data_IF_522494488736
#
_entry.id   IF_522494488736
#
_cell.length_a   1.000
_cell.length_b   1.000
_cell.length_c   1.000
_cell.angle_alpha   90.00
_cell.angle_beta   90.00
_cell.angle_gamma   90.00
#
_symmetry.space_group_name_H-M   'P 1'
#
loop_
_entity.id
_entity.type
_entity.pdbx_description
1 polymer ?
#
# COMPACT_ATOMS: atom_id res chain seq x y z
N UNK A 1 5.35 -25.51 7.63
CA UNK A 1 6.41 -25.51 8.29
C UNK A 1 6.75 -23.70 8.28
N UNK A 2 6.50 -23.19 9.84
CA UNK A 2 7.06 -21.56 9.64
C UNK A 2 8.11 -21.36 10.95
N UNK A 3 9.20 -21.02 10.21
CA UNK A 3 10.28 -20.79 10.83
C UNK A 3 10.86 -19.24 11.23
N UNK A 4 10.81 -18.94 12.56
CA UNK A 4 11.18 -17.86 13.29
C UNK A 4 12.45 -17.94 13.29
N UNK A 5 13.40 -16.70 12.94
CA UNK A 5 14.60 -16.10 13.11
C UNK A 5 14.79 -15.73 13.66
N UNK A 6 15.90 -15.40 14.56
CA UNK A 6 16.34 -14.49 15.90
C UNK A 6 15.88 -12.70 15.77
N UNK A 7 15.76 -12.21 16.73
CA UNK A 7 15.56 -10.68 16.64
C UNK A 7 16.57 -10.08 16.14
N UNK A 8 16.61 -9.09 15.02
CA UNK A 8 17.26 -8.47 14.06
C UNK A 8 18.63 -7.85 14.86
N UNK A 9 18.52 -7.46 16.63
CA UNK A 9 19.78 -7.15 16.94
C UNK A 9 20.51 -8.22 17.33
N UNK A 10 20.39 -9.45 17.32
CA UNK A 10 21.03 -10.60 17.58
C UNK A 10 21.72 -11.38 16.53
N UNK A 11 20.92 -10.70 14.94
CA UNK A 11 21.68 -11.21 13.94
C UNK A 11 22.14 -10.40 12.73
N UNK A 12 23.56 -9.66 13.44
CA UNK A 12 23.85 -8.36 12.85
C UNK A 12 24.71 -8.86 11.52
N UNK A 13 25.40 -9.83 11.61
CA UNK A 13 26.39 -10.30 10.40
C UNK A 13 25.23 -10.37 9.13
N UNK A 14 26.17 -10.00 8.26
CA UNK A 14 25.65 -10.52 7.16
C UNK A 14 24.93 -12.02 6.01
N UNK A 15 25.95 -12.57 6.76
CA UNK A 15 25.44 -14.53 6.52
C UNK A 15 24.38 -14.75 7.15
N UNK A 16 23.85 -13.99 8.41
CA UNK A 16 22.55 -14.59 9.22
C UNK A 16 21.40 -12.99 8.54
N UNK A 17 21.29 -12.62 7.62
CA UNK A 17 20.34 -11.77 7.09
C UNK A 17 19.38 -12.85 6.48
N UNK A 18 18.30 -12.60 6.31
CA UNK A 18 17.14 -13.06 5.99
C UNK A 18 17.65 -13.79 4.90
N UNK A 19 17.91 -12.83 3.56
CA UNK A 19 18.56 -13.54 2.25
C UNK A 19 19.37 -14.51 2.15
N UNK A 20 20.40 -14.34 2.82
CA UNK A 20 21.38 -15.30 3.12
C UNK A 20 21.17 -16.94 3.57
N UNK A 21 19.77 -16.72 4.77
CA UNK A 21 19.93 -18.21 5.35
C UNK A 21 18.71 -18.24 4.48
N UNK A 22 17.67 -17.27 3.76
CA UNK A 22 17.08 -18.23 2.52
C UNK A 22 17.76 -18.69 1.21
N UNK A 23 18.92 -18.28 1.13
CA UNK A 23 19.89 -18.74 -0.02
C UNK A 23 20.77 -20.04 0.27
N UNK A 24 21.01 -20.46 1.67
CA UNK A 24 21.49 -21.71 2.41
C UNK A 24 20.50 -22.50 2.11
N UNK A 25 19.15 -22.58 2.47
CA UNK A 25 18.22 -23.78 2.86
C UNK A 25 17.72 -23.74 1.77
N UNK A 26 17.82 -23.06 0.28
CA UNK A 26 16.88 -23.71 -0.64
C UNK A 26 18.65 -24.01 -1.72
N UNK A 27 19.68 -23.93 -1.05
CA UNK A 27 20.45 -24.88 -1.62
C UNK A 27 21.17 -26.01 -1.08
N UNK A 28 20.26 -26.12 0.35
CA UNK A 28 20.30 -26.99 1.13
C UNK A 28 18.94 -28.32 0.72
N UNK A 29 18.05 -27.41 0.54
CA UNK A 29 16.64 -28.70 0.01
C UNK A 29 16.59 -29.09 -1.33
N UNK A 30 17.47 -28.20 -2.43
CA UNK A 30 17.80 -28.75 -3.55
C UNK A 30 18.18 -30.15 -3.94
N UNK A 31 18.68 -30.38 -2.69
CA UNK A 31 19.65 -32.02 -2.77
C UNK A 31 18.53 -33.02 -2.24
N UNK A 32 17.42 -32.78 -1.81
CA UNK A 32 16.22 -33.48 -1.49
C UNK A 32 15.65 -34.33 -2.79
N UNK A 33 15.83 -35.96 -3.07
CA UNK A 33 15.10 -35.44 -4.53
C UNK A 33 13.22 -36.13 -4.54
N UNK A 34 12.83 -36.26 -2.76
CA UNK A 34 12.07 -36.90 -2.77
C UNK A 34 10.42 -35.64 -2.00
N UNK A 35 10.68 -34.21 -2.61
CA UNK A 35 10.23 -33.37 -2.03
C UNK A 35 10.79 -31.93 -2.51
N UNK A 36 10.05 -31.46 -3.54
CA UNK A 36 10.01 -29.98 -3.78
C UNK A 36 9.47 -29.11 -2.26
N UNK A 37 10.79 -28.61 -2.13
CA UNK A 37 10.52 -27.44 -0.91
C UNK A 37 10.97 -26.15 -1.22
N UNK A 38 10.09 -25.26 -0.78
CA UNK A 38 10.22 -23.71 -1.47
C UNK A 38 9.92 -23.09 -0.13
N UNK A 39 10.92 -21.95 -0.22
CA UNK A 39 11.16 -20.77 1.55
C UNK A 39 10.45 -19.90 0.88
N UNK A 40 9.56 -19.69 1.45
CA UNK A 40 8.91 -18.36 0.82
C UNK A 40 8.96 -16.77 2.51
N UNK A 41 9.92 -15.97 1.97
CA UNK A 41 10.24 -14.84 3.12
C UNK A 41 8.59 -13.93 2.83
N UNK A 42 8.72 -13.84 3.96
CA UNK A 42 7.12 -12.79 4.68
C UNK A 42 7.03 -11.53 3.57
N UNK A 43 6.52 -11.40 3.00
CA UNK A 43 6.22 -9.92 2.13
C UNK A 43 6.77 -8.94 3.32
N UNK A 44 7.52 -8.08 2.66
CA UNK A 44 7.46 -6.86 3.52
C UNK A 44 6.69 -6.14 4.04
N UNK A 45 5.33 -5.96 3.09
CA UNK A 45 4.19 -5.11 3.25
C UNK A 45 2.89 -6.34 3.15
N UNK A 46 2.06 -6.11 3.56
CA UNK A 46 0.84 -6.85 3.52
C UNK A 46 -0.14 -6.20 2.26
N UNK A 47 -0.53 -6.83 0.87
CA UNK A 47 -0.29 -6.64 0.01
C UNK A 47 0.16 -6.88 -1.74
N UNK A 48 1.46 -6.77 -0.94
CA UNK A 48 2.62 -7.03 -2.13
C UNK A 48 2.37 -8.60 -2.40
N UNK A 49 1.41 -9.25 -3.12
CA UNK A 49 1.62 -10.84 -2.95
C UNK A 49 2.28 -11.74 -1.93
N UNK A 50 2.35 -13.12 -1.50
CA UNK A 50 3.12 -13.40 -0.72
C UNK A 50 4.59 -13.62 -0.90
N UNK A 51 5.40 -13.39 -1.94
CA UNK A 51 6.36 -13.40 -1.85
C UNK A 51 7.23 -12.08 -2.09
N UNK A 52 6.33 -10.69 -1.49
CA UNK A 52 6.76 -9.32 -2.08
C UNK A 52 7.04 -9.19 -3.46
N UNK A 53 6.05 -9.46 -4.28
CA UNK A 53 6.24 -8.87 -5.49
C UNK A 53 4.60 -8.75 -5.82
N UNK A 54 4.11 -9.47 -7.02
CA UNK A 54 2.60 -9.29 -7.42
C UNK A 54 1.87 -10.53 -7.00
N UNK A 55 0.69 -10.74 -6.79
CA UNK A 55 -0.53 -11.32 -6.89
C UNK A 55 -1.52 -11.69 -8.05
N UNK A 56 -1.39 -12.66 -8.96
CA UNK A 56 -2.17 -12.72 -10.40
C UNK A 56 -2.86 -13.68 -10.14
N UNK A 57 -4.11 -13.88 -10.67
CA UNK A 57 -5.44 -14.56 -9.69
C UNK A 57 -6.12 -15.11 -11.70
N UNK A 58 -5.83 -16.35 -11.69
CA UNK A 58 -6.66 -16.79 -12.88
C UNK A 58 -7.49 -17.97 -11.97
N UNK A 59 -8.91 -17.32 -13.25
CA UNK A 59 -10.37 -17.64 -13.00
C UNK A 59 -10.99 -18.80 -13.95
N UNK A 60 -11.50 -19.86 -13.38
CA UNK A 60 -11.95 -20.76 -14.19
C UNK A 60 -13.66 -20.52 -14.38
N UNK A 61 -13.98 -19.91 -15.14
CA UNK A 61 -14.96 -19.09 -15.82
C UNK A 61 -16.07 -19.89 -15.93
N UNK A 62 -15.61 -20.80 -17.30
CA UNK A 62 -16.25 -21.85 -17.83
C UNK A 62 -16.65 -23.48 -17.51
N UNK A 63 -15.92 -23.45 -15.96
CA UNK A 63 -16.43 -24.80 -15.03
C UNK A 63 -16.05 -25.82 -15.97
N UNK A 64 -14.58 -25.57 -15.89
CA UNK A 64 -13.70 -26.56 -16.78
C UNK A 64 -13.02 -27.61 -15.71
N UNK A 65 -12.91 -27.44 -14.32
CA UNK A 65 -12.93 -28.13 -13.49
C UNK A 65 -11.64 -27.84 -13.14
N UNK A 66 -10.87 -28.36 -11.62
CA UNK A 66 -9.78 -28.00 -11.03
C UNK A 66 -8.30 -28.94 -11.52
N UNK A 67 -8.64 -29.87 -12.46
CA UNK A 67 -7.16 -29.97 -13.07
C UNK A 67 -6.98 -29.55 -14.19
N UNK A 68 -8.08 -29.17 -14.90
CA UNK A 68 -7.72 -28.07 -16.14
C UNK A 68 -7.23 -26.86 -15.87
N UNK A 69 -7.56 -26.03 -14.46
CA UNK A 69 -7.39 -25.10 -13.94
C UNK A 69 -5.72 -24.82 -13.42
N UNK A 70 -5.23 -26.24 -12.95
CA UNK A 70 -3.97 -26.64 -12.67
C UNK A 70 -2.98 -26.39 -13.71
N UNK A 71 -3.74 -27.50 -14.85
CA UNK A 71 -3.01 -27.55 -16.13
C UNK A 71 -2.56 -25.89 -16.77
N UNK A 72 -3.41 -25.02 -16.74
CA UNK A 72 -3.35 -23.65 -17.59
C UNK A 72 -2.50 -23.11 -16.50
N UNK A 73 -2.51 -23.27 -15.40
CA UNK A 73 -1.87 -22.20 -14.43
C UNK A 73 -0.65 -22.50 -14.56
N UNK A 74 0.15 -24.16 -14.70
CA UNK A 74 1.30 -24.89 -14.82
C UNK A 74 1.33 -24.34 -15.79
N UNK A 75 1.30 -24.18 -17.15
CA UNK A 75 1.90 -24.08 -18.56
C UNK A 75 1.91 -21.98 -18.20
N UNK A 76 1.39 -21.98 -17.52
CA UNK A 76 1.12 -19.51 -17.34
C UNK A 76 2.73 -19.55 -16.91
N UNK A 77 2.80 -20.49 -16.01
CA UNK A 77 4.19 -20.21 -14.71
C UNK A 77 4.92 -20.82 -15.66
N UNK A 78 5.25 -22.19 -16.82
CA UNK A 78 6.24 -22.32 -17.03
C UNK A 78 6.37 -21.49 -18.49
N UNK A 79 5.47 -20.48 -19.25
CA UNK A 79 5.91 -19.86 -20.08
C UNK A 79 6.56 -18.54 -19.57
N UNK A 80 5.85 -17.96 -18.14
CA UNK A 80 6.42 -17.19 -17.23
C UNK A 80 8.00 -16.61 -16.94
N UNK A 81 8.50 -18.53 -16.68
CA UNK A 81 9.79 -18.66 -16.11
C UNK A 81 10.36 -18.37 -16.70
N UNK A 82 10.82 -18.50 -18.29
CA UNK A 82 10.99 -18.30 -19.34
C UNK A 82 11.99 -16.65 -19.60
N UNK A 83 10.86 -15.80 -18.97
CA UNK A 83 10.85 -14.39 -19.21
C UNK A 83 11.76 -13.54 -18.49
N UNK A 84 12.93 -13.08 -19.16
CA UNK A 84 14.02 -12.69 -18.06
C UNK A 84 13.40 -11.72 -17.31
N UNK A 85 12.57 -10.72 -16.87
CA UNK A 85 11.40 -9.97 -16.61
C UNK A 85 11.15 -10.43 -15.12
N UNK A 86 10.69 -11.92 -15.03
CA UNK A 86 10.12 -12.09 -13.88
C UNK A 86 11.27 -13.49 -13.34
N UNK A 87 10.85 -13.40 -11.68
CA UNK A 87 11.36 -14.18 -11.05
C UNK A 87 10.24 -14.82 -9.53
N UNK A 88 10.84 -15.92 -9.01
CA UNK A 88 10.09 -16.20 -7.78
C UNK A 88 8.74 -16.72 -7.90
N UNK A 89 8.34 -17.37 -9.65
CA UNK A 89 6.81 -17.58 -9.63
C UNK A 89 6.38 -19.09 -9.15
N UNK A 90 5.61 -18.84 -8.61
CA UNK A 90 4.93 -19.94 -7.88
C UNK A 90 3.51 -19.78 -7.70
N UNK A 91 2.73 -21.37 -7.90
CA UNK A 91 1.23 -21.20 -6.99
C UNK A 91 1.38 -22.13 -6.17
N UNK A 92 0.14 -22.23 -4.84
CA UNK A 92 -0.05 -22.94 -4.13
C UNK A 92 -1.07 -24.01 -4.54
N UNK A 93 -1.42 -23.75 -5.76
CA UNK A 93 -2.80 -24.28 -6.20
C UNK A 93 -2.44 -26.14 -6.40
N UNK A 94 -3.11 -26.83 -6.40
CA UNK A 94 -2.88 -27.92 -6.49
C UNK A 94 -4.48 -28.97 -6.57
N UNK A 95 -4.31 -29.57 -7.61
CA UNK A 95 -6.00 -30.09 -7.78
C UNK A 95 -5.92 -32.10 -7.97
N UNK A 96 -4.43 -32.23 -8.13
CA UNK A 96 -3.97 -33.41 -7.97
C UNK A 96 -3.79 -33.98 -6.80
N UNK A 97 -3.86 -33.83 -5.87
CA UNK A 97 -3.22 -34.36 -4.52
C UNK A 97 -3.95 -35.75 -4.05
N UNK A 98 -3.45 -36.81 -3.63
CA UNK A 98 -3.90 -38.57 -3.42
C UNK A 98 -4.55 -38.27 -2.14
N UNK A 99 -5.60 -38.49 -2.00
CA UNK A 99 -6.43 -38.20 -0.70
C UNK A 99 -7.29 -39.31 -0.72
N UNK A 100 -7.77 -39.77 0.32
CA UNK A 100 -8.43 -41.22 1.07
C UNK A 100 -10.00 -40.23 0.79
N UNK A 101 -11.06 -41.51 0.06
CA UNK A 101 -12.60 -40.81 -0.07
C UNK A 101 -12.97 -41.98 1.41
N UNK A 102 -13.32 -42.08 1.87
CA UNK A 102 -13.78 -42.86 3.03
C UNK A 102 -16.14 -42.29 2.61
N UNK A 103 -16.12 -43.70 2.10
CA UNK A 103 -18.11 -43.21 2.55
C UNK A 103 -18.55 -44.27 3.16
N UNK A 104 -19.21 -43.91 4.44
CA UNK A 104 -20.09 -44.92 5.34
C UNK A 104 -21.43 -45.66 4.20
N UNK A 105 -21.22 -46.83 4.74
CA UNK A 105 -22.32 -47.64 3.60
C UNK A 105 -23.29 -47.78 5.00
N UNK A 106 -24.47 -47.09 4.41
CA UNK A 106 -25.44 -46.49 5.29
C UNK A 106 -26.30 -48.27 5.71
N UNK A 107 -26.78 -49.41 4.74
CA UNK A 107 -27.46 -50.48 5.06
C UNK A 107 -26.75 -51.42 6.26
N UNK A 108 -25.31 -51.18 5.77
CA UNK A 108 -24.25 -51.63 6.81
C UNK A 108 -24.33 -51.48 7.97
N UNK A 109 -24.15 -50.05 8.46
CA UNK A 109 -24.35 -48.99 9.63
C UNK A 109 -25.75 -49.78 10.32
N UNK A 110 -26.53 -49.50 10.00
CA UNK A 110 -28.30 -49.59 10.15
C UNK A 110 -28.24 -51.27 10.97
N UNK A 111 -27.52 -52.28 9.94
CA UNK A 111 -27.67 -53.80 10.11
C UNK A 111 -26.67 -54.13 10.87
N UNK A 112 -25.44 -53.37 11.74
CA UNK A 112 -24.84 -53.59 12.94
C UNK A 112 -25.36 -52.34 14.19
N UNK A 113 -26.64 -51.76 14.24
CA UNK A 113 -26.61 -50.63 14.97
C UNK A 113 -25.83 -50.10 15.24
N UNK A 114 -25.64 -49.02 14.10
CA UNK A 114 -24.13 -47.70 14.24
C UNK A 114 -25.19 -46.62 14.06
N UNK A 115 -24.92 -45.82 13.86
CA UNK A 115 -25.26 -44.47 13.46
C UNK A 115 -24.20 -44.16 12.78
N UNK A 116 -24.65 -43.62 11.29
CA UNK A 116 -23.63 -42.47 9.98
C UNK A 116 -22.75 -41.73 11.22
N UNK A 117 -23.42 -41.23 11.75
CA UNK A 117 -22.55 -39.90 12.27
C UNK A 117 -22.00 -40.34 13.17
N UNK A 118 -21.94 -41.56 14.53
CA UNK A 118 -21.21 -41.90 15.22
C UNK A 118 -19.48 -42.31 14.00
N UNK A 119 -19.48 -42.93 12.81
CA UNK A 119 -18.66 -43.38 12.05
C UNK A 119 -17.75 -41.94 11.72
N UNK A 120 -18.69 -41.09 11.16
CA UNK A 120 -18.13 -39.96 10.65
C UNK A 120 -17.29 -39.21 12.16
N UNK A 121 -18.24 -38.93 13.13
CA UNK A 121 -17.37 -38.43 14.13
C UNK A 121 -16.08 -39.52 14.88
N UNK A 122 -15.98 -40.79 14.39
CA UNK A 122 -14.71 -41.35 14.80
C UNK A 122 -13.60 -40.91 13.77
N UNK A 123 -14.23 -41.13 12.39
CA UNK A 123 -13.35 -40.32 11.33
C UNK A 123 -12.24 -39.01 11.52
N UNK A 124 -13.64 -37.89 12.02
CA UNK A 124 -12.81 -36.75 12.61
C UNK A 124 -12.50 -37.01 13.76
N UNK A 125 -12.37 -37.36 14.63
CA UNK A 125 -11.34 -37.27 15.56
C UNK A 125 -10.17 -38.06 15.54
N UNK A 126 -10.06 -39.12 15.22
CA UNK A 126 -8.83 -40.35 15.04
C UNK A 126 -7.97 -39.66 13.65
N UNK A 127 -8.78 -39.61 12.38
CA UNK A 127 -8.17 -38.71 11.44
C UNK A 127 -7.58 -37.17 11.32
N UNK A 128 -8.65 -36.82 11.65
CA UNK A 128 -8.83 -34.73 11.58
C UNK A 128 -7.85 -34.63 12.54
N UNK A 129 -8.71 -34.45 13.78
CA UNK A 129 -8.54 -34.48 14.92
C UNK A 129 -9.85 -33.30 16.01
N UNK A 130 -9.98 -33.60 17.03
CA UNK A 130 -10.87 -32.91 18.09
C UNK A 130 -10.22 -31.91 18.84
N UNK A 131 -11.14 -31.06 18.20
CA UNK A 131 -10.51 -29.42 19.73
C UNK A 131 -11.51 -29.73 20.75
N UNK A 132 -11.35 -29.86 21.74
CA UNK A 132 -11.70 -30.58 23.22
C UNK A 132 -11.49 -29.32 23.90
N UNK A 133 -11.29 -28.28 24.55
CA UNK A 133 -11.03 -27.15 24.99
C UNK A 133 -9.73 -26.66 25.00
N UNK A 134 -9.75 -25.61 25.67
CA UNK A 134 -8.70 -24.43 25.97
C UNK A 134 -8.24 -24.62 27.49
N UNK A 135 -6.88 -24.45 27.80
CA UNK A 135 -6.48 -23.84 29.29
C UNK A 135 -5.54 -23.19 28.99
N UNK A 136 -5.62 -21.69 30.09
CA UNK A 136 -4.70 -21.14 30.40
C UNK A 136 -3.33 -21.95 31.60
N UNK A 137 -1.83 -20.99 30.72
CA UNK A 137 -0.97 -21.75 31.58
C UNK A 137 0.25 -20.86 31.14
N UNK A 138 1.27 -20.28 31.82
CA UNK A 138 2.55 -19.36 31.35
C UNK A 138 1.94 -18.25 30.14
N UNK A 139 1.00 -17.53 31.20
CA UNK A 139 0.33 -16.56 30.33
C UNK A 139 -0.04 -16.60 28.59
N UNK A 140 -0.34 -17.77 28.86
CA UNK A 140 -1.14 -18.10 26.93
C UNK A 140 -2.24 -19.23 27.22
N UNK A 141 -2.98 -18.95 26.10
CA UNK A 141 -3.94 -19.56 26.17
C UNK A 141 -3.83 -20.98 25.21
N UNK A 142 -3.70 -21.90 25.62
CA UNK A 142 -3.22 -23.36 24.94
C UNK A 142 -4.32 -24.08 24.72
N UNK A 143 -4.40 -25.09 22.88
CA UNK A 143 -5.56 -25.77 22.87
C UNK A 143 -5.59 -27.08 23.05
N UNK A 144 -6.50 -27.84 23.54
CA UNK A 144 -6.28 -28.99 23.90
C UNK A 144 -7.24 -30.10 22.69
N UNK A 145 -6.38 -30.36 21.79
CA UNK A 145 -6.59 -31.37 20.76
C UNK A 145 -5.89 -32.76 20.98
N UNK A 146 -7.43 -33.42 20.71
CA UNK A 146 -7.35 -34.82 20.69
C UNK A 146 -7.11 -35.51 19.39
N UNK A 147 -6.27 -36.58 18.26
CA UNK A 147 -5.92 -37.16 17.48
C UNK A 147 -5.39 -38.59 17.77
N UNK A 148 -5.50 -39.61 16.39
CA UNK A 148 -4.94 -40.77 16.50
C UNK A 148 -3.12 -40.41 16.41
N UNK A 149 -2.11 -40.86 17.02
CA UNK A 149 -0.82 -41.11 16.60
C UNK A 149 -0.58 -41.43 14.92
N UNK A 150 0.91 -40.58 14.82
CA UNK A 150 0.90 -40.83 13.36
C UNK A 150 0.83 -41.73 12.49
N UNK A 151 1.22 -43.13 13.74
CA UNK A 151 1.47 -44.60 13.25
C UNK A 151 0.09 -45.50 13.28
N UNK A 152 -0.65 -44.91 13.81
CA UNK A 152 -2.21 -45.09 13.63
C UNK A 152 -2.67 -44.28 11.97
N UNK A 153 -2.10 -43.55 11.39
CA UNK A 153 -2.54 -42.82 10.25
C UNK A 153 -1.54 -43.11 9.05
N UNK A 154 -0.87 -43.53 9.01
CA UNK A 154 -0.29 -43.84 7.88
C UNK A 154 -0.87 -44.63 6.67
N UNK A 155 -1.88 -45.41 6.85
CA UNK A 155 -2.06 -46.36 5.74
C UNK A 155 -3.39 -46.25 5.54
N UNK A 156 -4.13 -46.46 4.75
CA UNK A 156 -5.59 -46.61 4.55
C UNK A 156 -5.70 -47.92 5.53
N UNK A 157 -5.49 -49.21 5.31
CA UNK A 157 -5.91 -50.03 6.47
C UNK A 157 -5.65 -49.77 7.79
N UNK A 158 -5.18 -48.44 8.60
CA UNK A 158 -5.00 -48.37 9.94
C UNK A 158 -6.45 -47.58 9.93
N UNK A 159 -7.14 -46.85 9.03
CA UNK A 159 -8.36 -46.85 8.90
C UNK A 159 -9.75 -47.74 9.35
N UNK A 160 -9.73 -48.93 8.87
CA UNK A 160 -10.26 -49.57 8.78
C UNK A 160 -10.46 -50.36 10.18
N UNK A 161 -9.14 -50.68 11.19
CA UNK A 161 -9.17 -51.02 12.29
C UNK A 161 -9.56 -50.06 13.24
N UNK A 162 -10.11 -49.15 13.05
CA UNK A 162 -10.55 -47.83 13.94
C UNK A 162 -12.15 -48.46 14.28
N UNK A 163 -12.90 -48.79 15.49
CA UNK A 163 -13.92 -48.67 15.87
C UNK A 163 -14.80 -48.26 16.68
N UNK A 164 -16.00 -48.33 16.01
CA UNK A 164 -17.09 -47.46 16.64
C UNK A 164 -17.66 -48.29 17.28
N UNK A 165 -18.54 -47.50 18.35
CA UNK A 165 -19.60 -48.56 19.22
C UNK A 165 -20.44 -48.60 18.65
N UNK A 166 -21.48 -49.44 19.11
CA UNK A 166 -23.07 -49.98 18.22
C UNK A 166 -23.84 -49.75 19.57
N UNK A 167 -24.93 -49.51 19.43
CA UNK A 167 -25.93 -49.52 20.26
C UNK A 167 -25.88 -50.07 21.47
N UNK A 168 -26.21 -51.62 20.72
CA UNK A 168 -25.70 -52.64 21.92
C UNK A 168 -24.71 -52.96 22.61
N UNK A 169 -23.55 -51.66 22.78
CA UNK A 169 -22.53 -51.44 23.40
C UNK A 169 -20.82 -52.12 22.56
N UNK A 170 -21.63 -53.08 21.81
CA UNK A 170 -20.14 -54.03 20.98
C UNK A 170 -19.31 -53.14 19.67
N UNK A 171 -18.00 -53.11 20.09
CA UNK A 171 -16.84 -52.13 19.30
C UNK A 171 -17.00 -52.48 17.86
N UNK A 172 -17.59 -52.48 16.84
CA UNK A 172 -17.40 -52.48 15.63
C UNK A 172 -16.85 -52.17 14.53
N UNK A 173 -15.71 -52.96 13.89
CA UNK A 173 -14.98 -51.77 13.12
C UNK A 173 -15.10 -51.57 12.10
N UNK A 174 -14.22 -50.46 11.64
CA UNK A 174 -14.43 -49.23 10.84
C UNK A 174 -14.83 -50.03 9.26
N UNK A 175 -13.66 -50.73 9.15
CA UNK A 175 -13.76 -51.47 7.62
C UNK A 175 -15.24 -52.57 7.37
N UNK A 176 -15.51 -52.86 8.44
CA UNK A 176 -16.98 -53.47 7.87
C UNK A 176 -18.09 -52.41 7.67
N UNK A 177 -17.62 -51.19 7.99
CA UNK A 177 -18.95 -50.16 7.87
C UNK A 177 -18.65 -48.72 6.76
N UNK A 178 -17.70 -49.06 6.11
CA UNK A 178 -17.33 -47.85 4.94
C UNK A 178 -16.35 -48.58 4.64
N UNK A 179 -16.48 -47.86 2.78
CA UNK A 179 -15.82 -48.35 2.12
C UNK A 179 -14.19 -47.14 1.68
N UNK A 180 -13.14 -47.51 1.69
CA UNK A 180 -12.32 -46.41 1.64
C UNK A 180 -11.68 -46.81 0.04
N UNK A 181 -11.57 -45.55 -0.55
CA UNK A 181 -10.95 -45.63 -1.91
C UNK A 181 -10.19 -44.21 -2.00
N UNK A 182 -8.71 -44.81 -2.55
CA UNK A 182 -7.86 -43.92 -3.07
C UNK A 182 -8.39 -42.56 -4.66
N UNK A 183 -8.27 -41.16 -4.28
CA UNK A 183 -8.97 -40.67 -5.25
C UNK A 183 -8.43 -39.76 -5.18
N UNK A 184 -7.77 -38.97 -6.50
CA UNK A 184 -7.66 -37.32 -6.57
C UNK A 184 -7.91 -36.38 -6.35
N UNK A 185 -7.84 -35.47 -5.79
CA UNK A 185 -8.50 -34.45 -5.29
C UNK A 185 -8.05 -32.65 -5.13
N UNK A 186 -8.46 -31.70 -5.10
CA UNK A 186 -7.76 -30.72 -4.66
C UNK A 186 -7.21 -29.95 -3.33
N UNK A 187 -5.92 -29.85 -2.59
CA UNK A 187 -5.82 -29.76 -1.96
C UNK A 187 -6.89 -28.71 -1.39
N UNK A 188 -7.23 -27.18 -1.72
CA UNK A 188 -7.92 -26.29 -1.45
C UNK A 188 -8.24 -25.38 -2.46
N UNK A 189 -9.69 -25.79 -2.69
CA UNK A 189 -10.54 -24.91 -3.04
C UNK A 189 -10.55 -23.55 -3.30
N UNK A 190 -9.84 -22.46 -3.62
CA UNK A 190 -10.19 -20.87 -3.42
C UNK A 190 -11.47 -20.65 -4.47
N UNK A 191 -11.87 -19.57 -4.35
CA UNK A 191 -12.79 -19.17 -5.29
C UNK A 191 -12.30 -17.56 -5.16
N UNK A 192 -12.12 -16.87 -6.29
CA UNK A 192 -11.95 -15.50 -6.65
C UNK A 192 -12.94 -14.88 -7.07
N UNK A 193 -14.19 -14.02 -6.49
CA UNK A 193 -15.32 -13.38 -7.45
C UNK A 193 -16.00 -14.45 -8.29
N UNK A 194 -16.48 -15.47 -6.97
CA UNK A 194 -17.03 -16.54 -7.21
C UNK A 194 -16.69 -17.85 -8.09
N UNK A 195 -15.81 -17.26 -8.70
CA UNK A 195 -15.29 -18.35 -10.18
C UNK A 195 -13.81 -19.61 -8.82
N UNK A 196 -14.21 -20.53 -9.49
CA UNK A 196 -12.93 -21.52 -9.10
C UNK A 196 -11.25 -20.55 -9.70
N UNK A 197 -10.63 -20.70 -8.78
CA UNK A 197 -9.14 -19.90 -9.35
C UNK A 197 -8.16 -19.90 -8.37
N UNK A 198 -7.12 -19.58 -9.04
CA UNK A 198 -5.95 -20.42 -8.73
C UNK A 198 -4.44 -19.28 -8.41
N UNK A 199 -4.22 -18.46 -7.53
CA UNK A 199 -3.40 -17.43 -7.39
C UNK A 199 -2.06 -17.91 -7.69
N UNK A 200 -1.34 -17.21 -8.73
CA UNK A 200 0.32 -16.85 -8.90
C UNK A 200 1.06 -16.00 -8.68
N UNK A 201 1.65 -16.50 -7.12
CA UNK A 201 2.64 -15.42 -6.80
C UNK A 201 3.90 -14.94 -7.51
N UNK A 202 4.08 -13.46 -7.91
CA UNK A 202 5.92 -13.42 -8.50
C UNK A 202 6.48 -12.23 -7.86
N UNK A 203 7.47 -12.05 -8.73
CA UNK A 203 7.50 -10.49 -8.33
C UNK A 203 9.03 -10.25 -9.86
N UNK A 204 8.85 -8.94 -10.14
CA UNK A 204 10.15 -8.44 -10.88
C UNK A 204 11.29 -8.84 -10.87
N UNK A 205 12.19 -9.12 -11.78
CA UNK A 205 13.24 -9.36 -11.99
C UNK A 205 14.22 -8.04 -11.43
N UNK A 206 15.56 -8.15 -11.04
CA UNK A 206 16.22 -6.94 -10.81
C UNK A 206 16.72 -6.21 -11.76
N UNK A 207 15.95 -4.75 -11.96
CA UNK A 207 15.68 -3.75 -12.85
C UNK A 207 14.93 -3.69 -13.23
N UNK A 208 13.63 -4.13 -13.27
CA UNK A 208 12.70 -4.77 -13.63
C UNK A 208 11.58 -3.81 -12.89
N UNK A 209 10.95 -3.01 -13.75
CA UNK A 209 9.91 -2.31 -12.75
C UNK A 209 8.77 -2.99 -12.80
N UNK A 210 7.89 -2.80 -11.32
CA UNK A 210 6.57 -3.93 -11.24
C UNK A 210 5.46 -3.65 -12.46
N UNK A 211 5.84 -2.35 -12.86
CA UNK A 211 4.44 -2.40 -14.32
C UNK A 211 4.98 -2.88 -15.35
N UNK A 212 6.05 -3.01 -15.80
CA UNK A 212 7.04 -3.47 -16.75
C UNK A 212 6.65 -5.22 -16.27
N UNK A 213 6.84 -5.99 -15.40
CA UNK A 213 6.20 -7.39 -14.76
C UNK A 213 4.73 -7.97 -14.45
N UNK A 214 4.31 -6.65 -14.67
CA UNK A 214 2.70 -6.59 -14.99
C UNK A 214 2.49 -6.86 -16.16
N UNK A 215 2.50 -5.63 -17.14
CA UNK A 215 2.62 -6.12 -18.77
C UNK A 215 3.20 -7.56 -19.42
N UNK A 216 3.74 -7.67 -18.74
CA UNK A 216 4.68 -9.11 -19.08
C UNK A 216 3.59 -10.30 -19.02
N UNK A 217 3.30 -10.51 -17.62
CA UNK A 217 2.37 -11.32 -17.12
C UNK A 217 0.63 -11.64 -18.02
N UNK A 218 0.25 -9.99 -18.22
CA UNK A 218 -0.78 -9.87 -18.76
C UNK A 218 -0.43 -10.62 -20.43
N UNK A 219 0.29 -9.77 -20.75
CA UNK A 219 0.71 -10.42 -22.49
C UNK A 219 0.71 -11.78 -22.83
N UNK A 220 1.18 -12.43 -21.33
CA UNK A 220 1.16 -13.89 -21.47
C UNK A 220 -0.32 -14.49 -21.62
N UNK A 221 -1.15 -14.02 -20.48
CA UNK A 221 -2.18 -14.73 -19.77
C UNK A 221 -2.97 -14.76 -21.16
N UNK A 222 -3.06 -13.31 -21.98
CA UNK A 222 -3.70 -13.58 -22.95
C UNK A 222 -3.43 -14.40 -23.98
N UNK A 223 -2.71 -14.45 -24.30
CA UNK A 223 -1.96 -15.47 -25.05
C UNK A 223 -2.30 -16.65 -24.76
N UNK A 224 -2.01 -17.33 -23.63
CA UNK A 224 -1.94 -18.60 -23.38
C UNK A 224 -3.19 -19.24 -22.89
N UNK A 225 -4.00 -17.75 -21.98
CA UNK A 225 -5.38 -19.11 -21.64
C UNK A 225 -6.55 -18.96 -22.45
N UNK A 226 -7.16 -20.03 -22.27
CA UNK A 226 -8.19 -20.00 -22.97
C UNK A 226 -9.83 -18.99 -23.14
N UNK A 227 -10.23 -19.10 -23.92
CA UNK A 227 -11.49 -17.89 -23.84
C UNK A 227 -12.48 -18.45 -22.42
N UNK A 228 -12.55 -18.89 -22.20
CA UNK A 228 -13.44 -20.01 -20.61
C UNK A 228 -12.86 -19.43 -19.58
N UNK A 229 -11.42 -19.05 -19.49
CA UNK A 229 -10.38 -18.72 -18.67
C UNK A 229 -10.02 -17.00 -18.43
N UNK A 230 -10.24 -16.54 -16.95
CA UNK A 230 -9.87 -14.98 -17.65
C UNK A 230 -8.88 -14.65 -16.16
N UNK A 231 -8.41 -13.57 -16.06
CA UNK A 231 -7.25 -13.42 -14.91
C UNK A 231 -7.59 -11.83 -14.64
N UNK A 232 -7.37 -11.75 -13.36
CA UNK A 232 -7.89 -10.26 -12.25
C UNK A 232 -6.43 -10.43 -11.69
N UNK A 233 -6.07 -8.78 -11.86
CA UNK A 233 -5.23 -8.75 -10.53
C UNK A 233 -5.48 -8.51 -9.09
N UNK A 234 -5.18 -8.68 -7.93
CA UNK A 234 -5.23 -8.28 -6.88
C UNK A 234 -4.02 -8.08 -5.88
N UNK A 235 -4.46 -7.24 -4.45
CA UNK A 235 -3.96 -6.76 -3.46
C UNK A 235 -3.03 -5.52 -4.30
N UNK A 236 -1.87 -4.95 -4.26
CA UNK A 236 -0.90 -3.66 -4.87
C UNK A 236 -0.88 -3.64 -6.35
N UNK A 237 -1.16 -4.83 -6.58
CA UNK A 237 -0.65 -4.52 -8.09
C UNK A 237 -2.29 -4.28 -8.60
N UNK A 238 -2.97 -4.81 -8.45
CA UNK A 238 -4.81 -4.00 -8.34
C UNK A 238 -4.56 -2.32 -8.15
N UNK A 239 -4.11 -2.10 -7.08
CA UNK A 239 -4.50 -0.93 -6.63
C UNK A 239 -3.38 0.17 -7.94
N UNK A 240 -2.42 -0.41 -8.44
CA UNK A 240 -1.26 0.16 -9.38
C UNK A 240 -1.73 0.35 -10.51
N UNK A 241 -2.65 -0.75 -10.83
CA UNK A 241 -3.28 -0.55 -12.49
C UNK A 241 -4.31 0.30 -12.55
N UNK A 242 -4.96 0.46 -11.15
CA UNK A 242 -6.47 1.33 -10.87
C UNK A 242 -5.78 2.79 -10.68
N UNK A 243 -5.00 2.98 -10.58
CA UNK A 243 -4.20 4.12 -10.16
C UNK A 243 -3.51 5.00 -10.91
N UNK A 244 -3.18 4.10 -12.45
CA UNK A 244 -2.47 4.62 -13.15
C UNK A 244 -2.27 5.75 -13.81
N UNK A 245 -2.57 6.76 -14.40
CA UNK A 245 -1.87 7.98 -14.76
C UNK A 245 -2.71 8.44 -13.76
N UNK A 246 -3.90 8.57 -12.47
CA UNK A 246 -4.43 9.37 -11.85
C UNK A 246 -3.35 10.27 -10.42
N UNK A 247 -2.48 9.45 -10.74
CA UNK A 247 -1.19 10.05 -9.41
C UNK A 247 -0.53 11.26 -10.30
N UNK A 248 -0.27 10.98 -11.45
CA UNK A 248 0.18 12.37 -12.73
C UNK A 248 -1.12 13.49 -12.56
N UNK A 249 -2.28 13.12 -12.59
CA UNK A 249 -3.57 14.04 -12.56
C UNK A 249 -3.54 14.62 -11.01
N UNK A 250 -3.45 14.34 -10.63
CA UNK A 250 -3.36 14.49 -8.96
C UNK A 250 -2.30 15.83 -8.66
N UNK A 251 -1.09 15.28 -9.32
CA UNK A 251 -0.16 16.19 -8.81
C UNK A 251 -0.17 17.20 -9.45
N UNK A 252 -1.08 17.23 -10.88
CA UNK A 252 -0.93 18.60 -11.89
C UNK A 252 -2.33 19.41 -10.84
N UNK A 253 -3.35 18.50 -11.01
CA UNK A 253 -4.21 19.57 -9.88
C UNK A 253 -3.92 20.04 -8.87
N UNK A 254 -3.16 19.30 -7.47
CA UNK A 254 -2.27 19.68 -6.29
C UNK A 254 -1.18 21.11 -7.13
N UNK A 255 -0.11 20.83 -7.95
CA UNK A 255 0.26 22.19 -8.40
C UNK A 255 -0.67 23.71 -8.94
N UNK A 256 -1.63 23.13 -9.61
CA UNK A 256 -2.33 24.25 -9.80
C UNK A 256 -3.50 24.72 -8.62
N UNK A 257 -3.94 23.91 -7.47
CA UNK A 257 -4.10 23.93 -6.43
C UNK A 257 -3.39 24.94 -5.69
N UNK A 258 -2.08 25.06 -5.80
CA UNK A 258 -1.02 25.59 -4.96
C UNK A 258 -0.52 26.90 -5.93
N UNK A 259 -0.68 26.73 -6.61
CA UNK A 259 -0.86 28.07 -7.77
C UNK A 259 -2.10 29.28 -7.53
N UNK A 260 -3.31 28.58 -7.34
CA UNK A 260 -4.50 29.51 -7.35
C UNK A 260 -4.09 29.96 -5.80
N UNK A 261 -4.10 29.26 -4.37
CA UNK A 261 -3.86 29.90 -3.45
C UNK A 261 -2.70 30.72 -3.05
N UNK A 262 -1.58 30.76 -4.11
CA UNK A 262 -0.33 31.64 -3.54
C UNK A 262 -0.95 32.93 -4.72
N UNK A 263 -1.34 32.46 -5.83
CA UNK A 263 -2.08 33.39 -6.63
C UNK A 263 -3.49 34.92 -5.65
N UNK A 264 -4.09 34.22 -5.47
CA UNK A 264 -4.94 34.54 -4.31
C UNK A 264 -4.02 35.54 -3.35
N UNK A 265 -2.90 34.44 -2.64
CA UNK A 265 -2.15 35.37 -1.15
C UNK A 265 -1.28 36.31 -1.70
N UNK A 266 -0.97 36.26 -3.01
CA UNK A 266 0.23 37.60 -3.38
C UNK A 266 -0.58 38.41 -4.03
N UNK A 267 -2.00 38.42 -4.75
CA UNK A 267 -2.76 39.42 -5.32
C UNK A 267 -2.36 39.11 -6.81
N UNK A 268 -1.52 38.55 -7.44
CA UNK A 268 -0.79 38.90 -8.42
C UNK A 268 -0.31 36.96 -9.20
N UNK A 269 -0.98 37.14 -10.87
CA UNK A 269 -0.68 36.05 -11.46
C UNK A 269 0.93 35.96 -11.41
N UNK A 270 1.77 36.18 -11.44
CA UNK A 270 3.18 36.04 -11.85
C UNK A 270 4.10 35.77 -10.80
N UNK A 271 3.85 36.30 -9.74
CA UNK A 271 4.57 35.80 -8.45
C UNK A 271 4.83 34.29 -8.56
N UNK A 272 3.39 33.21 -8.30
CA UNK A 272 3.63 32.59 -7.59
C UNK A 272 4.21 31.34 -8.82
N UNK A 273 4.43 31.63 -9.83
CA UNK A 273 5.39 31.23 -11.30
C UNK A 273 6.60 31.07 -10.34
N UNK A 274 7.57 31.99 -9.97
CA UNK A 274 8.60 32.02 -9.33
C UNK A 274 8.93 30.67 -8.44
N UNK A 275 7.44 30.50 -7.53
CA UNK A 275 7.69 29.74 -6.90
C UNK A 275 7.31 28.20 -7.17
N UNK A 276 6.48 28.36 -8.29
CA UNK A 276 6.67 26.77 -9.12
C UNK A 276 7.69 26.62 -9.81
N UNK A 277 8.59 27.63 -10.52
CA UNK A 277 9.43 27.07 -11.47
C UNK A 277 10.44 26.15 -10.35
N UNK A 278 10.02 26.18 -9.16
CA UNK A 278 11.72 25.49 -8.41
C UNK A 278 10.80 24.20 -8.51
N UNK A 279 9.91 23.60 -8.25
CA UNK A 279 9.22 22.23 -8.29
C UNK A 279 9.71 21.28 -9.66
N UNK A 280 10.10 21.55 -10.35
CA UNK A 280 10.47 20.52 -11.52
C UNK A 280 11.59 19.99 -10.97
N UNK A 281 12.65 21.05 -10.58
CA UNK A 281 14.22 20.87 -10.44
C UNK A 281 14.08 20.15 -8.99
N UNK A 282 13.49 20.02 -7.67
CA UNK A 282 13.39 19.15 -7.06
C UNK A 282 13.24 18.11 -7.43
N UNK A 283 12.11 17.57 -8.16
CA UNK A 283 11.53 16.38 -8.65
C UNK A 283 12.54 16.16 -9.44
N UNK A 284 13.12 16.34 -10.27
CA UNK A 284 14.46 15.82 -10.88
C UNK A 284 15.49 15.52 -10.04
N UNK A 285 16.17 16.36 -9.15
CA UNK A 285 17.11 15.45 -8.24
C UNK A 285 16.60 14.34 -7.14
N UNK A 286 15.32 14.65 -6.76
CA UNK A 286 14.46 13.49 -6.16
C UNK A 286 14.59 12.12 -7.29
N UNK A 287 14.29 12.53 -8.47
CA UNK A 287 14.49 11.20 -9.65
C UNK A 287 16.19 10.43 -9.87
N UNK A 288 16.97 11.63 -9.80
CA UNK A 288 18.10 11.34 -9.80
C UNK A 288 18.74 10.69 -8.63
N UNK A 289 18.46 11.16 -7.78
CA UNK A 289 18.62 9.75 -6.51
C UNK A 289 18.45 8.47 -6.21
N UNK A 290 16.75 8.66 -6.75
CA UNK A 290 16.22 7.27 -7.20
C UNK A 290 16.85 5.63 -7.81
N UNK A 291 17.24 6.65 -9.48
CA UNK A 291 18.21 6.41 -9.61
C UNK A 291 19.82 5.41 -9.37
N UNK A 292 20.18 6.57 -8.90
CA UNK A 292 21.52 6.74 -8.12
C UNK A 292 21.74 5.24 -7.53
N UNK A 293 20.17 5.26 -6.35
CA UNK A 293 20.33 4.02 -5.37
C UNK A 293 19.70 2.48 -6.16
N UNK A 294 19.53 2.78 -7.26
CA UNK A 294 19.23 1.83 -8.43
C UNK A 294 17.61 1.06 -7.79
N UNK A 295 16.77 2.07 -7.28
CA UNK A 295 15.47 1.88 -7.19
C UNK A 295 14.58 2.08 -7.64
N UNK A 296 13.50 1.29 -7.62
CA UNK A 296 12.21 1.80 -8.65
C UNK A 296 11.29 3.05 -8.09
N UNK A 297 10.73 3.68 -9.07
CA UNK A 297 9.79 4.57 -8.72
C UNK A 297 8.45 3.80 -8.62
N UNK A 298 8.08 3.47 -7.06
CA UNK A 298 7.21 2.79 -6.35
C UNK A 298 6.05 3.55 -6.14
N UNK A 299 5.18 3.49 -5.82
CA UNK A 299 4.22 4.80 -4.99
C UNK A 299 4.86 5.03 -3.08
N UNK A 300 5.59 4.33 -2.92
CA UNK A 300 6.00 5.24 -1.79
C UNK A 300 7.27 6.01 -2.18
N UNK A 301 8.03 6.09 -3.45
CA UNK A 301 8.70 7.01 -3.63
C UNK A 301 7.77 8.27 -4.41
N UNK A 302 6.58 8.23 -5.53
CA UNK A 302 5.84 8.98 -5.32
C UNK A 302 5.58 9.69 -4.59
N UNK A 303 4.54 9.26 -3.31
CA UNK A 303 4.06 9.61 -1.63
C UNK A 303 5.62 10.70 -1.35
N UNK A 304 7.43 10.36 -1.47
CA UNK A 304 7.80 11.49 -1.42
C UNK A 304 8.04 12.32 -2.16
N UNK A 305 7.78 12.28 -3.61
CA UNK A 305 7.57 13.63 -4.35
C UNK A 305 6.75 14.62 -4.05
N UNK A 306 5.37 13.88 -3.24
CA UNK A 306 4.60 15.08 -2.99
C UNK A 306 4.95 16.03 -1.87
N UNK A 307 5.46 15.18 -1.35
CA UNK A 307 5.83 15.94 0.20
C UNK A 307 7.09 16.99 -0.07
N UNK A 308 7.90 16.52 -1.59
CA UNK A 308 8.66 17.25 -1.96
C UNK A 308 8.41 18.58 -2.15
N UNK A 309 7.20 18.60 -3.19
CA UNK A 309 6.52 19.58 -3.65
C UNK A 309 6.36 20.85 -2.30
N UNK A 310 5.51 20.61 -1.68
CA UNK A 310 5.47 21.20 -0.10
C UNK A 310 6.11 21.85 0.55
N UNK A 311 7.64 20.97 0.45
CA UNK A 311 8.92 21.82 1.11
C UNK A 311 9.80 22.57 0.50
N UNK A 312 9.87 22.16 -1.27
CA UNK A 312 10.24 23.17 -1.83
C UNK A 312 9.27 24.47 -2.30
N UNK A 313 8.13 24.63 -2.20
CA UNK A 313 7.61 25.39 -2.25
C UNK A 313 7.52 26.61 -0.60
N UNK A 314 7.53 26.24 0.15
CA UNK A 314 7.93 26.59 1.39
C UNK A 314 9.39 27.31 1.44
N UNK A 315 10.35 26.94 0.97
CA UNK A 315 11.62 27.80 0.64
C UNK A 315 11.50 28.68 -0.47
N UNK A 316 10.88 28.66 -1.38
CA UNK A 316 10.94 29.23 -2.26
C UNK A 316 9.59 30.59 -1.79
N UNK A 317 8.68 30.36 -1.48
CA UNK A 317 7.51 31.23 -0.42
C UNK A 317 8.52 32.35 0.14
N UNK A 318 9.39 31.67 1.09
CA UNK A 318 9.74 32.62 1.79
C UNK A 318 11.02 33.62 1.22
N UNK A 319 11.84 33.29 -0.43
CA UNK A 319 12.70 33.90 -0.59
C UNK A 319 11.47 35.36 -0.96
N UNK A 320 10.64 34.79 -1.81
CA UNK A 320 9.40 35.56 -2.86
C UNK A 320 9.06 36.36 -2.27
N UNK A 321 8.12 36.61 -0.85
CA UNK A 321 7.77 36.96 0.02
C UNK A 321 8.97 38.29 0.23
N UNK A 322 9.97 37.65 0.87
CA UNK A 322 11.07 39.03 1.45
C UNK A 322 11.60 39.78 0.27
N UNK A 323 11.75 39.18 -0.86
CA UNK A 323 12.71 40.18 -2.07
C UNK A 323 11.60 40.79 -2.53
N UNK A 324 9.83 40.42 -2.26
CA UNK A 324 9.13 41.50 -2.63
C UNK A 324 8.43 42.60 -1.60
N UNK A 325 8.85 42.76 -0.16
CA UNK A 325 8.34 43.58 0.61
C UNK A 325 9.63 44.18 0.23
N UNK A 326 10.90 44.30 0.32
CA UNK A 326 12.12 45.19 0.23
C UNK A 326 11.91 46.00 -1.49
N UNK A 327 10.95 45.27 -2.93
CA UNK A 327 10.79 45.92 -3.71
C UNK A 327 9.92 47.08 -3.72
N UNK A 328 8.33 47.12 -2.39
CA UNK A 328 8.04 47.61 -2.14
C UNK A 328 8.38 48.74 -1.28
N UNK A 329 9.62 48.81 -0.87
CA UNK A 329 10.52 49.93 0.01
C UNK A 329 11.11 50.92 -0.64
N UNK A 330 11.27 50.34 -1.65
CA UNK A 330 11.71 50.95 -3.29
C UNK A 330 12.99 50.72 -3.61
N UNK A 331 13.39 49.75 -3.01
CA UNK A 331 15.01 49.17 -3.72
C UNK A 331 14.69 48.51 -4.89
N UNK A 332 16.08 48.88 -5.39
CA UNK A 332 15.73 48.07 -6.82
C UNK A 332 15.88 46.96 -6.85
N UNK A 333 15.55 45.72 -8.19
CA UNK A 333 15.54 44.52 -8.25
C UNK A 333 16.40 43.95 -7.95
N UNK A 334 17.18 44.41 -8.04
CA UNK A 334 18.94 43.43 -7.82
C UNK A 334 18.95 43.45 -6.19
N UNK A 335 18.63 44.66 -6.14
CA UNK A 335 19.18 44.66 -4.19
C UNK A 335 18.22 43.91 -3.25
N UNK A 336 17.03 43.94 -3.96
CA UNK A 336 15.76 43.27 -3.02
C UNK A 336 16.43 41.76 -2.96
N UNK A 337 16.55 41.56 -4.34
CA UNK A 337 16.39 40.26 -5.02
C UNK A 337 17.77 39.61 -3.55
N UNK A 338 18.95 39.85 -3.81
CA UNK A 338 20.10 40.31 -2.92
C UNK A 338 20.16 39.66 -1.75
N UNK A 339 19.27 41.29 -1.07
CA UNK A 339 19.29 41.25 0.55
C UNK A 339 17.88 40.49 1.05
N UNK A 340 17.50 39.62 -0.05
CA UNK A 340 16.28 39.38 0.72
C UNK A 340 17.20 37.19 0.76
N UNK A 341 17.80 37.04 0.22
CA UNK A 341 18.93 36.23 0.06
C UNK A 341 19.77 36.06 1.26
N UNK A 342 20.52 37.11 1.44
CA UNK A 342 21.32 37.26 2.72
C UNK A 342 20.53 37.08 3.49
N UNK A 343 19.42 37.64 3.96
CA UNK A 343 18.49 37.64 5.35
C UNK A 343 18.34 36.03 5.82
N UNK A 344 17.69 35.68 4.56
CA UNK A 344 16.89 34.21 4.82
C UNK A 344 17.74 32.51 4.19
N UNK A 345 18.96 33.02 3.85
CA UNK A 345 19.74 32.27 3.46
C UNK A 345 20.18 31.11 4.87
N UNK A 346 20.51 32.03 5.94
CA UNK A 346 20.86 30.52 7.50
C UNK A 346 19.32 30.03 7.87
N UNK A 347 17.91 30.56 7.74
CA UNK A 347 17.38 29.88 8.30
C UNK A 347 16.71 28.93 6.84
N UNK A 348 16.96 29.32 6.28
CA UNK A 348 16.83 28.13 4.91
C UNK A 348 17.51 27.06 5.02
N UNK A 349 18.77 27.05 5.10
CA UNK A 349 19.79 26.22 5.20
C UNK A 349 19.93 25.44 6.92
N UNK A 350 19.06 26.38 7.76
CA UNK A 350 19.37 25.14 9.07
C UNK A 350 17.62 24.38 8.99
N UNK A 351 16.86 25.11 8.39
CA UNK A 351 15.81 23.69 8.44
C UNK A 351 16.02 23.05 7.27
N UNK A 352 16.81 22.82 6.22
CA UNK A 352 17.27 21.81 5.01
C UNK A 352 17.93 21.13 5.62
N UNK A 353 19.25 21.35 5.89
CA UNK A 353 20.10 19.96 6.89
C UNK A 353 19.49 19.63 7.84
N UNK A 354 18.35 20.38 9.13
CA UNK A 354 17.75 19.77 10.24
C UNK A 354 16.70 18.82 9.22
N UNK A 355 16.28 18.96 8.41
CA UNK A 355 14.90 17.72 7.39
C UNK A 355 16.27 16.67 6.85
N UNK A 356 17.15 16.94 6.46
CA UNK A 356 17.89 16.31 5.25
C UNK A 356 18.38 15.48 6.97
N UNK A 357 19.06 15.73 7.82
CA UNK A 357 19.74 14.69 8.68
C UNK A 357 18.26 14.04 9.50
N UNK A 358 17.20 14.24 9.56
CA UNK A 358 15.85 13.73 9.94
C UNK A 358 15.65 12.68 9.16
N UNK A 359 15.91 12.86 7.97
CA UNK A 359 15.27 11.60 7.00
C UNK A 359 16.52 10.62 6.91
N UNK A 360 17.62 10.76 7.34
CA UNK A 360 18.76 9.91 7.15
C UNK A 360 18.32 8.71 7.79
N UNK A 361 18.20 8.60 8.97
CA UNK A 361 17.41 7.07 9.78
C UNK A 361 16.49 6.69 8.78
N UNK A 362 15.77 7.00 8.01
CA UNK A 362 14.35 6.38 6.96
C UNK A 362 15.75 5.47 5.58
N UNK A 363 16.73 6.45 5.52
CA UNK A 363 17.73 5.79 4.15
C UNK A 363 18.45 4.52 4.82
N UNK A 364 19.00 4.36 6.20
CA UNK A 364 20.20 3.77 6.22
C UNK A 364 19.50 2.35 7.46
N UNK A 365 17.88 2.86 7.47
CA UNK A 365 17.21 1.96 8.40
C UNK A 365 17.21 0.33 7.87
N UNK A 366 17.36 -0.60 8.72
CA UNK A 366 16.69 -1.75 8.31
C UNK A 366 16.32 -2.19 9.15
N UNK A 367 16.18 -3.75 9.15
CA UNK A 367 14.50 -4.38 9.52
C UNK A 367 13.71 -4.59 9.12
N UNK A 368 11.92 -5.45 9.18
CA UNK A 368 10.99 -5.52 8.82
C UNK A 368 10.47 -4.08 8.22
N UNK A 369 10.28 -3.96 6.61
CA UNK A 369 9.59 -2.54 6.13
C UNK A 369 11.05 -1.74 6.12
N UNK A 370 12.11 -2.30 5.93
CA UNK A 370 13.18 -1.47 5.46
C UNK A 370 13.04 -0.72 3.86
N UNK A 371 12.72 -1.56 3.05
CA UNK A 371 12.39 -1.39 1.97
C UNK A 371 11.58 -0.05 1.91
N UNK A 372 10.62 -0.39 2.23
CA UNK A 372 9.48 1.27 1.76
C UNK A 372 9.85 2.56 2.66
N UNK A 373 11.05 2.39 4.07
CA UNK A 373 11.42 3.55 4.28
C UNK A 373 12.30 4.23 3.14
N UNK A 374 13.50 2.97 2.72
CA UNK A 374 14.50 3.64 1.97
C UNK A 374 14.14 4.30 0.65
N UNK A 375 12.87 3.52 0.12
CA UNK A 375 11.83 3.81 -0.86
C UNK A 375 11.84 5.62 -1.00
N UNK A 376 11.28 5.76 -0.12
CA UNK A 376 10.63 6.96 0.55
C UNK A 376 11.59 8.45 0.48
N UNK A 377 12.41 7.44 1.81
CA UNK A 377 13.68 8.36 2.46
C UNK A 377 14.86 8.57 1.38
N UNK A 378 14.69 7.61 0.48
CA UNK A 378 15.62 8.09 -1.08
C UNK A 378 15.10 9.32 -1.71
N UNK A 379 14.12 8.93 -2.04
CA UNK A 379 13.34 10.13 -2.75
C UNK A 379 12.80 11.24 -2.15
N UNK A 380 13.19 11.48 -1.08
CA UNK A 380 12.78 13.19 -0.11
C UNK A 380 14.43 13.42 0.48
N UNK A 381 15.32 12.64 0.57
CA UNK A 381 16.54 12.85 1.20
C UNK A 381 17.37 13.77 -0.34
N UNK A 382 17.22 12.81 -2.02
CA UNK A 382 17.54 13.39 -2.79
C UNK A 382 17.19 14.94 -3.27
N UNK A 383 15.48 14.66 -3.08
CA UNK A 383 15.09 15.51 -3.39
C UNK A 383 15.14 17.34 -2.20
N UNK A 384 15.48 16.85 -1.24
CA UNK A 384 15.85 18.13 0.09
C UNK A 384 17.42 18.62 -0.34
N UNK A 385 18.04 17.65 -1.32
CA UNK A 385 19.33 18.17 -1.45
C UNK A 385 19.10 19.53 -2.35
N UNK A 386 18.59 18.65 -3.60
CA UNK A 386 17.73 19.42 -4.59
C UNK A 386 17.15 20.93 -4.67
N UNK A 387 16.11 20.38 -3.38
CA UNK A 387 15.60 22.16 -3.25
C UNK A 387 16.36 23.16 -2.18
N UNK A 388 17.22 22.53 -1.66
CA UNK A 388 18.41 23.71 -1.01
C UNK A 388 19.07 23.81 -2.18
N UNK A 389 19.86 23.09 -2.88
CA UNK A 389 20.83 23.70 -4.01
C UNK A 389 19.91 24.22 -4.88
N UNK A 390 18.85 24.30 -5.49
CA UNK A 390 18.31 24.35 -7.03
C UNK A 390 17.13 25.73 -5.88
N UNK A 391 16.43 25.67 -5.02
CA UNK A 391 15.36 26.37 -4.35
C UNK A 391 16.55 27.51 -4.20
N UNK A 392 17.75 27.94 -3.52
CA UNK A 392 18.13 29.18 -3.17
C UNK A 392 18.96 29.62 -4.11
N UNK A 393 19.43 28.58 -5.33
CA UNK A 393 20.12 29.41 -6.66
C UNK A 393 19.24 29.57 -7.86
N UNK A 394 17.62 29.03 -8.15
CA UNK A 394 16.93 29.63 -8.50
C UNK A 394 15.97 30.44 -8.52
N UNK A 395 15.57 30.10 -7.53
CA UNK A 395 14.38 31.18 -6.89
C UNK A 395 14.47 32.71 -6.65
N UNK A 396 15.79 33.23 -6.89
CA UNK A 396 16.31 34.60 -7.01
C UNK A 396 16.06 34.91 -8.07
N UNK A 397 16.86 33.80 -8.94
CA UNK A 397 16.75 34.02 -10.81
C UNK A 397 15.47 34.35 -11.32
N UNK A 398 14.31 32.94 -10.72
CA UNK A 398 13.04 33.40 -11.34
C UNK A 398 12.34 34.39 -10.51
N UNK A 399 12.64 35.12 -9.61
CA UNK A 399 11.89 36.11 -9.07
C UNK A 399 12.46 37.12 -9.78
N UNK A 400 13.86 37.29 -10.23
CA UNK A 400 14.46 38.25 -10.97
C UNK A 400 13.87 38.38 -12.42
N UNK A 401 13.80 37.56 -13.01
CA UNK A 401 13.23 37.33 -14.91
C UNK A 401 12.00 37.35 -14.48
N UNK A 402 10.75 37.31 -13.48
CA UNK A 402 9.69 37.45 -13.53
C UNK A 402 9.07 38.53 -13.36
N UNK A 403 9.72 39.43 -12.45
CA UNK A 403 9.62 40.62 -11.68
C UNK A 403 10.04 41.53 -12.92
N UNK A 404 11.05 41.23 -13.78
CA UNK A 404 11.60 41.89 -14.95
C UNK A 404 10.65 42.02 -16.10
N UNK A 405 9.96 40.97 -16.41
CA UNK A 405 8.98 40.29 -17.13
C UNK A 405 7.56 41.02 -17.22
N UNK A 406 7.30 41.45 -15.77
CA UNK A 406 6.02 42.36 -15.28
C UNK A 406 5.87 43.75 -15.89
N UNK A 407 7.51 44.34 -15.57
CA UNK A 407 7.58 45.55 -15.80
C UNK A 407 7.49 45.71 -17.58
N UNK A 408 8.15 44.65 -18.31
CA UNK A 408 7.90 45.23 -19.77
C UNK A 408 6.57 45.15 -20.15
N UNK A 409 6.53 45.95 -21.33
CA UNK A 409 5.04 46.18 -22.49
C UNK A 409 4.19 45.14 -21.90
N UNK A 410 4.85 43.55 -22.32
CA UNK A 410 3.89 42.16 -21.95
C UNK A 410 3.06 42.04 -20.75
N UNK A 411 3.89 42.41 -19.67
CA UNK A 411 3.03 42.55 -18.49
C UNK A 411 2.46 43.98 -18.02
N UNK A 412 2.68 44.90 -18.36
CA UNK A 412 1.33 45.83 -18.83
C UNK A 412 -0.12 45.41 -19.20
N UNK A 413 0.04 44.77 -20.61
CA UNK A 413 -1.00 44.01 -21.13
C UNK A 413 -1.42 42.95 -20.14
N UNK A 414 -0.71 42.30 -19.19
CA UNK A 414 -1.56 41.22 -18.61
C UNK A 414 -2.41 41.51 -17.38
N UNK A 415 -1.66 42.73 -17.24
CA UNK A 415 -1.89 43.60 -15.58
C UNK A 415 -3.18 43.59 -16.18
N UNK A 416 -3.00 44.60 -17.38
CA UNK A 416 -4.47 45.83 -17.36
C UNK A 416 -6.34 44.05 -17.53
N UNK A 417 -5.44 43.27 -18.47
CA UNK A 417 -6.76 42.36 -18.43
C UNK A 417 -7.09 41.84 -17.60
N UNK A 418 -5.75 41.69 -15.79
CA UNK A 418 -6.61 41.25 -14.73
C UNK A 418 -6.88 42.16 -14.06
N UNK A 419 -6.62 43.47 -14.02
CA UNK A 419 -8.35 44.82 -13.66
C UNK A 419 -8.61 44.53 -14.35
N UNK A 420 -9.21 44.23 -16.02
CA UNK A 420 -10.33 44.12 -16.13
C UNK A 420 -11.08 42.83 -15.44
N UNK A 421 -10.75 41.92 -15.46
CA UNK A 421 -11.37 40.94 -14.56
C UNK A 421 -11.74 41.36 -12.78
N UNK A 422 -10.87 42.02 -12.48
CA UNK A 422 -11.11 42.45 -11.13
C UNK A 422 -12.18 43.63 -10.96
N UNK A 423 -12.26 43.85 -12.02
CA UNK A 423 -13.54 45.40 -11.84
C UNK A 423 -14.76 44.47 -12.21
N UNK A 424 -15.00 43.92 -13.14
CA UNK A 424 -15.87 43.17 -13.57
C UNK A 424 -16.31 42.12 -12.04
N UNK A 425 -15.80 41.70 -11.46
CA UNK A 425 -16.08 41.17 -10.27
C UNK A 425 -16.57 41.71 -9.15
N UNK A 426 -16.02 43.43 -9.00
CA UNK A 426 -16.65 44.35 -7.83
C UNK A 426 -18.22 44.83 -8.58
N UNK A 427 -18.05 44.64 -10.05
CA UNK A 427 -19.53 45.18 -10.29
C UNK A 427 -20.11 44.17 -9.69
N UNK A 428 -19.99 42.53 -10.06
CA UNK A 428 -21.04 42.13 -9.95
C UNK A 428 -21.40 42.07 -8.20
N UNK A 429 -20.48 41.94 -7.36
CA UNK A 429 -20.78 41.59 -5.78
C UNK A 429 -21.70 43.35 -5.69
N UNK A 430 -21.67 44.47 -6.41
CA UNK A 430 -22.27 45.55 -5.47
C UNK A 430 -23.46 45.41 -6.49
N UNK A 431 -23.93 44.88 -7.63
CA UNK A 431 -25.52 44.62 -7.69
C UNK A 431 -26.11 43.56 -6.97
N UNK A 432 -25.69 43.07 -6.23
CA UNK A 432 -26.35 41.91 -5.15
C UNK A 432 -26.33 42.24 -3.88
N UNK A 433 -25.51 44.12 -3.61
CA UNK A 433 -26.08 44.78 -2.11
C UNK A 433 -27.31 45.41 -2.83
N UNK A 434 -26.79 46.06 -3.83
CA UNK A 434 -28.39 47.22 -4.34
C UNK A 434 -29.79 46.58 -4.37
N UNK A 435 -30.05 44.58 -4.38
CA UNK A 435 -31.83 44.70 -4.53
C UNK A 435 -32.20 43.80 -3.23
N UNK A 436 -31.34 44.39 -1.90
CA UNK A 436 -31.85 43.92 -0.58
C UNK A 436 -32.38 45.12 -0.49
N UNK A 437 -33.80 44.57 -0.23
CA UNK A 437 -34.97 45.76 0.29
C UNK A 437 -34.36 46.65 1.78
N UNK A 438 -34.74 47.70 1.97
CA UNK A 438 -33.90 48.44 3.57
C UNK A 438 -35.54 47.72 4.17
N UNK A 439 -34.42 46.94 5.82
CA UNK A 439 -34.48 46.67 6.82
C UNK A 439 -35.75 48.19 7.28
N UNK A 440 -36.81 48.03 7.67
CA UNK A 440 -37.25 48.76 8.58
C UNK A 440 -36.67 49.05 10.21
N UNK A 441 -36.35 50.60 10.33
CA UNK A 441 -35.52 50.86 11.67
C UNK A 441 -36.89 50.92 12.96
N UNK A 442 -36.74 49.84 13.65
CA UNK A 442 -37.35 49.96 14.48
C UNK A 442 -37.38 51.31 15.77
N UNK A 443 -37.84 52.02 15.98
CA UNK A 443 -36.91 53.18 17.43
C UNK A 443 -36.84 52.36 18.54
N UNK A 444 -35.43 52.68 19.29
CA UNK A 444 -35.14 52.56 20.23
C UNK A 444 -35.74 53.47 21.19
N UNK A 445 -36.19 52.94 22.01
CA UNK A 445 -36.90 53.91 23.18
C UNK A 445 -36.07 53.81 23.79
N UNK A 446 -35.39 54.86 24.64
CA UNK A 446 -34.54 55.40 26.01
C UNK A 446 -35.58 54.84 27.39
N UNK A 447 -35.22 53.90 27.67
CA UNK A 447 -35.81 53.15 29.33
C UNK A 447 -34.97 53.03 29.94
N UNK A 448 -34.45 53.85 30.77
CA UNK A 448 -33.62 53.90 32.45
C UNK A 448 -33.76 52.30 33.28
N UNK A 449 -33.38 51.50 33.13
CA UNK A 449 -33.20 50.37 33.87
C UNK A 449 -32.14 50.27 34.83
N UNK A 450 -31.81 50.49 35.94
CA UNK A 450 -31.38 50.45 36.90
C UNK A 450 -31.68 49.53 37.59
N UNK A 451 -30.98 48.69 38.46
CA UNK A 451 -31.60 48.08 39.28
C UNK A 451 -31.97 46.45 38.96
N UNK A 452 -31.27 45.29 39.09
CA UNK A 452 -31.40 44.04 39.50
C UNK A 452 -30.65 43.03 39.41
N UNK A 453 -29.74 42.60 40.85
CA UNK A 453 -29.68 41.20 40.93
C UNK A 453 -27.99 40.04 40.25
N UNK A 454 -26.93 40.25 41.02
CA UNK A 454 -26.17 39.35 41.08
C UNK A 454 -26.97 38.08 41.65
N UNK A 455 -26.64 36.94 40.28
CA UNK A 455 -26.63 35.93 40.24
C UNK A 455 -25.08 34.63 39.64
N UNK A 456 -24.82 34.24 40.39
CA UNK A 456 -23.49 33.51 39.74
C UNK A 456 -23.50 32.59 38.75
N UNK A 457 -22.61 32.52 38.15
CA UNK A 457 -22.74 31.94 36.17
C UNK A 457 -22.59 29.70 36.87
N UNK A 458 -23.49 29.10 36.44
CA UNK A 458 -23.30 27.98 36.45
C UNK A 458 -22.29 27.11 35.03
N UNK A 459 -20.95 26.63 35.55
CA UNK A 459 -20.12 25.39 35.21
C UNK A 459 -21.01 24.95 33.65
N UNK A 460 -20.22 25.23 33.12
CA UNK A 460 -19.94 24.12 31.70
C UNK A 460 -19.64 23.13 31.75
N UNK A 461 -20.09 21.90 31.21
CA UNK A 461 -19.64 20.71 31.40
C UNK A 461 -18.73 20.45 30.11
N UNK A 462 -17.12 19.71 30.76
CA UNK A 462 -16.34 19.45 30.05
C UNK A 462 -16.66 18.09 28.87
N UNK A 463 -16.45 18.20 27.76
CA UNK A 463 -16.50 17.69 26.13
C UNK A 463 -15.28 16.59 26.94
N UNK A 464 -15.39 15.19 27.45
CA UNK A 464 -14.87 14.34 27.16
C UNK A 464 -15.21 12.94 26.85
N UNK A 465 -15.39 12.80 25.67
CA UNK A 465 -15.46 11.15 24.94
C UNK A 465 -15.63 10.93 23.76
N UNK A 466 -14.42 10.74 22.67
CA UNK A 466 -14.30 10.24 21.75
C UNK A 466 -13.12 8.85 21.49
N UNK A 467 -13.30 8.20 22.17
CA UNK A 467 -12.36 7.23 21.97
C UNK A 467 -13.46 5.73 20.95
N UNK A 468 -12.70 4.99 20.20
CA UNK A 468 -13.49 3.77 19.46
C UNK A 468 -13.87 3.98 18.14
N UNK A 469 -13.75 4.41 16.78
CA UNK A 469 -13.22 3.52 15.71
C UNK A 469 -11.81 3.54 14.99
#
# INVERSE_FOLDING_TARGET
MFVRLLPYDQRRSPDLSSDAVLGRLMGAFSTIPDAMIQVIPPPPVRGVGRAGGFAFVVEDRGDLGPSVLEGQVENLLHQASQQSGLQRLFTSFRANVPQLHVQPNAAECAAKGVSVDDVNNTLRIYQGSLYVNDFNKFGRTWQVVVQADGRFRMSPEQVNRLKVRSQTGAMVPLGSLVDVKERNGPLVLTRYNMYPAAVINGSAAPGVSSRQAIDIMQNLAKRELPAAMAYEWTDMSYLELQAGNTALVLFAMGAVAVFLVLAAQYESWSLPLAVILVIPMCLLSGLIGVWLWRQDVNIFTQIGFVVLVGLASKNAILIVEFARARRHEGQSRLEATLHACQLRLRPIVMTSVAFILGVVPMLIGSGAGAEMRRALGTAVFSGMIGVTAFGLLLTPVFFYVIDWLTETRFGKRLHQFGDSCRSRGRRWFRLDRASSPPHPRVPVGTGDFSSIGRSSPRSCPSFSSWRAW
#
